data_IF_038341815494
#
_entry.id   IF_038341815494
#
_cell.length_a   1.000
_cell.length_b   1.000
_cell.length_c   1.000
_cell.angle_alpha   90.00
_cell.angle_beta   90.00
_cell.angle_gamma   90.00
#
_symmetry.space_group_name_H-M   'P 1'
#
loop_
_entity.id
_entity.type
_entity.pdbx_description
1 polymer ?
#
# COMPACT_ATOMS: atom_id res chain seq x y z
N UNK A 1 82.95 -1.64 -32.72
CA UNK A 1 81.96 -2.16 -31.79
C UNK A 1 80.44 -2.38 -32.29
N UNK A 2 80.26 -3.25 -32.35
CA UNK A 2 78.98 -3.21 -32.90
C UNK A 2 77.51 -2.58 -31.60
N UNK A 3 76.35 -1.82 -31.22
CA UNK A 3 76.14 -1.49 -30.11
C UNK A 3 74.59 -2.80 -30.29
N UNK A 4 74.86 -3.12 -29.04
CA UNK A 4 73.81 -4.50 -28.83
C UNK A 4 71.87 -3.82 -29.14
N UNK A 5 71.85 -4.15 -29.64
CA UNK A 5 70.12 -4.16 -30.09
C UNK A 5 69.36 -4.64 -29.05
N UNK A 6 68.88 -3.57 -28.20
CA UNK A 6 67.93 -4.02 -27.00
C UNK A 6 66.36 -4.22 -27.31
N UNK A 7 65.80 -5.92 -27.79
CA UNK A 7 64.60 -6.21 -28.10
C UNK A 7 63.90 -6.39 -27.05
N UNK A 8 63.02 -5.78 -26.70
CA UNK A 8 61.54 -5.86 -25.96
C UNK A 8 60.62 -6.65 -26.87
N UNK A 9 59.40 -7.27 -26.37
CA UNK A 9 58.61 -8.37 -26.72
C UNK A 9 57.09 -7.45 -25.84
N UNK A 10 56.29 -7.45 -27.04
CA UNK A 10 54.67 -6.95 -25.63
C UNK A 10 53.74 -7.62 -26.58
N UNK A 11 52.71 -7.73 -25.81
CA UNK A 11 51.09 -8.51 -25.80
C UNK A 11 50.13 -7.97 -25.05
N UNK A 12 48.99 -8.23 -25.75
CA UNK A 12 48.17 -8.04 -25.03
C UNK A 12 46.80 -9.13 -25.62
N UNK A 13 46.47 -10.02 -24.54
CA UNK A 13 45.28 -10.82 -24.03
C UNK A 13 44.31 -10.13 -24.54
N UNK A 14 43.72 -9.28 -24.07
CA UNK A 14 42.77 -8.29 -23.64
C UNK A 14 41.98 -7.73 -24.74
N UNK A 15 43.06 -7.30 -25.64
CA UNK A 15 42.87 -6.07 -27.04
C UNK A 15 43.36 -7.00 -27.97
N UNK A 16 43.71 -8.77 -28.27
CA UNK A 16 43.93 -9.70 -29.14
C UNK A 16 44.76 -8.72 -29.57
N UNK A 17 46.71 -8.14 -29.26
CA UNK A 17 47.35 -7.48 -29.83
C UNK A 17 48.19 -9.14 -30.04
N UNK A 18 48.97 -9.24 -31.38
CA UNK A 18 49.86 -10.25 -31.32
C UNK A 18 51.05 -10.08 -30.63
N UNK A 19 52.13 -11.08 -30.30
CA UNK A 19 53.34 -10.71 -29.63
C UNK A 19 53.98 -10.00 -31.04
N UNK A 20 54.56 -8.90 -30.42
CA UNK A 20 55.41 -7.59 -31.52
C UNK A 20 56.52 -7.24 -30.57
N UNK A 21 57.65 -7.49 -31.53
CA UNK A 21 58.87 -7.17 -31.37
C UNK A 21 59.42 -5.30 -31.40
N UNK A 22 59.44 -5.01 -30.26
CA UNK A 22 60.16 -3.32 -30.43
C UNK A 22 61.85 -3.47 -30.19
N UNK A 23 62.87 -2.98 -31.08
CA UNK A 23 64.29 -3.05 -31.41
C UNK A 23 64.17 -1.22 -30.59
N UNK A 24 65.03 -1.58 -29.86
CA UNK A 24 66.11 -0.01 -28.92
C UNK A 24 66.77 -0.20 -29.36
N UNK A 25 67.33 1.29 -29.91
CA UNK A 25 68.29 2.16 -30.09
C UNK A 25 68.78 2.48 -28.52
N UNK A 26 70.16 2.66 -28.48
CA UNK A 26 70.80 3.12 -27.51
C UNK A 26 71.33 4.70 -27.12
N UNK A 27 70.52 5.07 -28.44
CA UNK A 27 70.55 6.53 -28.20
C UNK A 27 69.24 7.50 -27.89
N UNK A 28 68.12 6.38 -27.39
CA UNK A 28 67.02 7.18 -27.17
C UNK A 28 66.48 7.15 -25.76
N UNK A 29 66.03 7.74 -24.50
CA UNK A 29 65.26 7.67 -23.66
C UNK A 29 64.11 7.18 -23.55
N UNK A 30 63.13 6.09 -24.39
CA UNK A 30 62.25 6.23 -24.56
C UNK A 30 61.47 5.44 -23.50
N UNK A 31 60.17 6.05 -22.53
CA UNK A 31 60.00 5.55 -21.84
C UNK A 31 58.46 4.39 -22.01
N UNK A 32 57.98 3.81 -21.59
CA UNK A 32 56.72 2.89 -21.57
C UNK A 32 55.80 4.11 -21.74
N UNK A 33 55.52 5.33 -21.69
CA UNK A 33 54.53 6.08 -21.90
C UNK A 33 54.69 6.51 -23.55
N UNK A 34 55.80 6.57 -23.93
CA UNK A 34 56.14 6.97 -25.44
C UNK A 34 55.37 5.49 -26.06
N UNK A 35 55.47 4.53 -25.59
CA UNK A 35 55.52 3.42 -25.93
C UNK A 35 53.83 3.09 -26.52
N UNK A 36 53.09 3.16 -25.40
CA UNK A 36 51.82 3.28 -25.10
C UNK A 36 51.37 4.21 -26.49
N UNK A 37 52.18 5.30 -26.54
CA UNK A 37 51.22 6.18 -27.50
C UNK A 37 51.54 6.11 -28.82
N UNK A 38 52.97 4.85 -28.88
CA UNK A 38 52.83 4.63 -30.57
C UNK A 38 52.26 3.65 -30.52
N UNK A 39 51.39 2.27 -29.71
CA UNK A 39 50.66 1.95 -30.08
C UNK A 39 49.55 2.09 -30.26
N UNK A 40 48.73 3.12 -29.19
CA UNK A 40 47.32 4.02 -29.63
C UNK A 40 47.93 5.08 -30.33
N UNK A 41 47.33 5.39 -31.77
CA UNK A 41 47.05 6.69 -32.46
C UNK A 41 46.27 7.14 -32.27
N UNK A 42 45.37 7.49 -30.81
CA UNK A 42 44.23 7.85 -30.57
C UNK A 42 44.42 8.36 -29.00
N UNK A 43 43.23 9.40 -28.71
CA UNK A 43 43.06 10.26 -27.95
C UNK A 43 43.58 10.01 -26.57
N UNK A 44 44.78 10.42 -25.82
CA UNK A 44 45.43 10.56 -24.82
C UNK A 44 44.80 9.86 -23.31
N UNK A 45 43.24 10.27 -23.33
CA UNK A 45 42.31 9.46 -22.08
C UNK A 45 41.76 7.81 -22.37
N UNK A 46 42.15 7.55 -23.45
CA UNK A 46 42.13 6.01 -23.85
C UNK A 46 43.32 5.25 -23.47
N UNK A 47 44.41 6.14 -23.82
CA UNK A 47 45.90 5.51 -23.59
C UNK A 47 46.11 5.10 -22.13
N UNK A 48 45.65 6.02 -20.77
CA UNK A 48 45.17 6.23 -19.74
C UNK A 48 44.86 4.99 -19.13
N UNK A 49 43.98 4.61 -19.74
CA UNK A 49 42.96 3.37 -19.21
C UNK A 49 44.13 2.23 -19.66
N UNK A 50 45.07 2.29 -19.69
CA UNK A 50 45.88 1.47 -20.28
C UNK A 50 47.06 1.09 -19.50
N UNK A 51 47.88 -0.19 -18.88
CA UNK A 51 49.02 -0.11 -18.34
C UNK A 51 50.01 -1.48 -18.63
N UNK A 52 51.66 -1.43 -18.40
CA UNK A 52 52.00 -2.61 -18.64
C UNK A 52 52.32 -3.37 -17.48
N UNK A 53 52.43 -4.73 -17.72
CA UNK A 53 53.08 -5.53 -16.21
C UNK A 53 54.25 -6.43 -17.23
N UNK A 54 55.17 -6.65 -15.78
CA UNK A 54 55.58 -7.01 -16.23
C UNK A 54 56.28 -8.48 -15.16
N UNK A 55 56.08 -9.99 -15.18
CA UNK A 55 55.88 -11.29 -14.15
C UNK A 55 54.66 -10.37 -13.62
N UNK A 56 53.82 -9.83 -13.77
CA UNK A 56 51.93 -9.69 -13.42
C UNK A 56 52.62 -8.66 -12.40
N UNK A 57 53.93 -7.79 -12.15
CA UNK A 57 53.53 -6.28 -11.71
C UNK A 57 53.50 -5.20 -12.22
N UNK A 58 52.20 -4.41 -12.08
CA UNK A 58 52.32 -3.19 -12.69
C UNK A 58 53.63 -2.34 -12.80
N UNK A 59 54.14 -1.91 -13.84
CA UNK A 59 54.99 -0.59 -14.55
C UNK A 59 54.58 0.65 -14.37
N UNK A 60 55.21 1.76 -13.65
CA UNK A 60 55.24 2.97 -14.09
C UNK A 60 55.13 3.52 -15.14
N UNK A 61 54.39 4.53 -16.03
CA UNK A 61 54.86 5.18 -17.41
C UNK A 61 56.08 5.83 -18.04
N UNK A 62 56.64 6.14 -16.43
CA UNK A 62 57.80 7.40 -16.56
C UNK A 62 58.74 6.26 -16.52
N UNK A 63 58.44 4.67 -16.53
CA UNK A 63 60.25 3.82 -16.58
C UNK A 63 60.86 4.08 -17.97
N UNK A 64 62.03 4.27 -17.71
CA UNK A 64 63.10 3.90 -19.05
C UNK A 64 62.82 2.41 -19.57
N UNK A 65 62.56 2.09 -20.94
CA UNK A 65 62.96 0.83 -21.47
C UNK A 65 64.04 0.55 -21.47
N UNK A 66 64.99 1.34 -21.48
CA UNK A 66 66.61 0.76 -21.49
C UNK A 66 67.18 0.69 -20.14
N UNK A 67 65.95 0.47 -19.11
CA UNK A 67 66.48 0.02 -17.48
C UNK A 67 67.04 -1.41 -17.53
N UNK A 68 68.12 -1.07 -16.18
CA UNK A 68 68.41 -2.87 -16.08
C UNK A 68 67.37 -4.08 -15.44
N UNK A 69 65.97 -3.16 -15.25
CA UNK A 69 64.72 -4.44 -14.87
C UNK A 69 64.31 -4.77 -16.50
N UNK A 70 64.80 -4.52 -17.92
CA UNK A 70 64.38 -5.59 -18.53
C UNK A 70 65.46 -6.25 -19.51
N UNK A 71 65.57 -7.84 -19.06
CA UNK A 71 66.34 -8.71 -19.66
C UNK A 71 65.93 -8.51 -21.54
N UNK A 72 66.84 -8.71 -22.30
CA UNK A 72 66.90 -8.69 -23.66
C UNK A 72 65.52 -9.85 -24.12
N UNK A 73 64.40 -9.58 -24.75
CA UNK A 73 63.34 -10.74 -25.19
C UNK A 73 62.33 -10.63 -24.21
N UNK A 74 62.18 -9.72 -22.90
CA UNK A 74 61.84 -9.82 -21.65
C UNK A 74 60.38 -9.33 -22.83
N UNK A 75 58.96 -9.76 -21.86
CA UNK A 75 57.44 -9.76 -22.62
C UNK A 75 56.93 -8.72 -21.61
N UNK A 76 56.42 -7.24 -21.93
CA UNK A 76 55.37 -6.46 -21.35
C UNK A 76 53.92 -6.87 -21.91
N UNK A 77 52.89 -6.85 -21.11
CA UNK A 77 51.93 -7.89 -21.19
C UNK A 77 51.07 -6.33 -20.45
N UNK A 78 50.39 -5.53 -21.60
CA UNK A 78 49.50 -4.53 -21.78
C UNK A 78 48.08 -4.86 -21.14
N UNK A 79 47.56 -4.27 -20.09
CA UNK A 79 46.25 -5.08 -19.18
C UNK A 79 45.59 -3.57 -19.54
N UNK A 80 44.08 -3.47 -19.71
CA UNK A 80 43.12 -2.33 -19.31
C UNK A 80 43.09 -2.05 -17.98
N UNK A 81 43.02 -1.06 -17.44
CA UNK A 81 41.95 -0.60 -16.16
C UNK A 81 40.64 -0.72 -16.50
N UNK A 82 40.54 -1.36 -15.90
CA UNK A 82 39.00 -2.11 -15.66
C UNK A 82 38.50 -1.15 -14.64
N UNK A 83 37.55 -0.08 -15.01
CA UNK A 83 37.04 1.12 -13.69
C UNK A 83 35.86 0.09 -13.09
N UNK A 84 36.84 -0.49 -11.87
CA UNK A 84 36.31 -0.95 -10.78
C UNK A 84 34.81 -0.41 -10.25
N UNK A 85 33.70 -0.76 -10.83
CA UNK A 85 32.16 -0.04 -10.38
C UNK A 85 32.06 0.27 -9.12
N UNK A 86 31.92 0.81 -8.38
CA UNK A 86 31.90 0.75 -6.93
C UNK A 86 30.66 -0.68 -6.13
N UNK A 87 31.31 -1.89 -6.34
CA UNK A 87 29.77 -2.30 -5.41
C UNK A 87 29.78 -2.30 -4.19
N UNK A 88 29.62 -1.06 -3.58
CA UNK A 88 29.11 -0.95 -2.52
C UNK A 88 27.69 -1.24 -2.22
N UNK A 89 27.84 -2.75 -1.66
CA UNK A 89 26.86 -3.15 -0.98
C UNK A 89 27.20 -2.66 0.39
N UNK A 90 25.91 -1.93 -0.01
CA UNK A 90 25.72 -0.74 1.76
C UNK A 90 25.44 -1.67 3.11
N UNK A 91 26.44 -1.27 3.57
CA UNK A 91 26.30 -1.71 5.01
C UNK A 91 25.07 -0.70 5.70
N UNK A 92 24.18 -1.25 5.89
CA UNK A 92 22.63 -0.80 6.54
C UNK A 92 23.22 -0.01 7.81
N UNK A 93 23.50 1.65 7.39
CA UNK A 93 23.76 2.46 8.62
C UNK A 93 23.15 1.78 10.08
N UNK A 94 22.95 0.69 10.33
CA UNK A 94 22.05 0.93 12.02
C UNK A 94 23.26 0.79 12.80
N UNK A 95 23.35 1.47 13.51
CA UNK A 95 24.41 2.25 14.42
C UNK A 95 23.94 1.37 15.53
N UNK A 96 22.69 0.51 15.65
CA UNK A 96 22.88 -0.57 17.14
C UNK A 96 21.86 -1.32 16.40
N UNK A 97 22.12 -2.85 16.47
CA UNK A 97 21.44 -4.12 16.66
C UNK A 97 19.92 -3.96 16.81
N UNK A 98 19.49 -3.31 17.68
CA UNK A 98 17.89 -2.85 17.78
C UNK A 98 17.71 -2.16 16.32
N UNK A 99 18.32 -0.91 16.37
CA UNK A 99 17.76 -0.54 15.01
C UNK A 99 17.59 -0.97 13.59
N UNK A 100 18.47 -2.19 13.68
CA UNK A 100 18.34 -3.05 12.80
C UNK A 100 17.40 -3.85 12.51
N UNK A 101 16.99 -4.38 13.99
CA UNK A 101 15.77 -5.52 14.39
C UNK A 101 14.53 -4.53 14.26
N UNK A 102 14.35 -3.09 14.29
CA UNK A 102 13.11 -2.73 14.71
C UNK A 102 12.74 -2.54 12.92
N UNK A 103 13.97 -2.05 12.08
CA UNK A 103 13.76 -2.34 10.42
C UNK A 103 13.18 -3.08 9.73
N UNK A 104 13.56 -4.23 10.18
CA UNK A 104 13.11 -5.41 9.89
C UNK A 104 11.61 -5.97 10.77
N UNK A 105 11.75 -5.58 11.47
CA UNK A 105 10.68 -6.18 12.50
C UNK A 105 8.66 -5.87 11.38
N UNK A 106 8.38 -4.78 11.23
CA UNK A 106 7.51 -4.18 10.20
C UNK A 106 7.73 -4.55 9.09
N UNK A 107 7.28 -5.11 8.28
CA UNK A 107 7.43 -5.79 6.56
C UNK A 107 7.12 -4.40 5.91
N UNK A 108 7.79 -3.60 5.29
CA UNK A 108 7.67 -2.77 4.26
C UNK A 108 6.18 -3.20 3.32
N UNK A 109 5.16 -2.61 3.40
CA UNK A 109 4.26 -3.27 1.97
C UNK A 109 5.07 -2.78 1.23
N UNK A 110 5.11 -4.26 -0.25
CA UNK A 110 5.43 -4.45 -1.11
C UNK A 110 4.66 -3.00 -1.55
N UNK A 111 5.80 -2.71 -2.47
CA UNK A 111 5.48 -1.28 -3.96
C UNK A 111 4.91 -1.86 -4.98
N UNK A 112 3.60 -1.84 -4.57
CA UNK A 112 2.60 -2.14 -5.96
C UNK A 112 2.53 -1.31 -6.48
N UNK A 113 2.54 -1.03 -7.87
CA UNK A 113 2.81 -0.09 -9.13
C UNK A 113 1.74 0.45 -9.27
N UNK A 114 1.65 1.70 -9.29
CA UNK A 114 0.35 2.88 -9.01
C UNK A 114 -0.44 2.33 -10.54
N UNK A 115 -0.06 1.97 -11.20
CA UNK A 115 -0.63 1.52 -12.50
C UNK A 115 -1.22 0.41 -12.24
N UNK A 116 -0.62 -0.72 -11.57
CA UNK A 116 -1.38 -1.85 -11.25
C UNK A 116 -2.73 -1.84 -10.24
N UNK A 117 -2.14 -0.92 -9.41
CA UNK A 117 -3.46 -0.70 -8.16
C UNK A 117 -4.74 -0.36 -9.31
N UNK A 118 -4.42 1.02 -9.92
CA UNK A 118 -5.44 1.47 -10.93
C UNK A 118 -6.08 0.68 -11.70
N UNK A 119 -5.36 -0.37 -12.75
CA UNK A 119 -6.10 -1.53 -13.17
C UNK A 119 -6.67 -2.21 -12.24
N UNK A 120 -6.42 -2.99 -10.99
CA UNK A 120 -6.87 -3.86 -10.68
C UNK A 120 -8.20 -3.02 -9.57
N UNK A 121 -8.03 -1.80 -9.48
CA UNK A 121 -9.59 -1.14 -8.78
C UNK A 121 -10.57 -1.16 -10.00
N UNK A 122 -10.54 -1.03 -11.17
CA UNK A 122 -11.59 -1.25 -12.12
C UNK A 122 -11.75 -2.56 -12.83
N UNK A 123 -10.59 -3.69 -12.92
CA UNK A 123 -10.91 -4.60 -13.97
C UNK A 123 -11.46 -5.77 -12.90
N UNK A 124 -11.29 -5.80 -11.53
CA UNK A 124 -11.39 -6.84 -10.65
C UNK A 124 -12.94 -6.25 -9.36
N UNK A 125 -13.53 -6.91 -8.95
CA UNK A 125 -14.58 -6.86 -7.91
C UNK A 125 -13.97 -5.83 -7.10
N UNK A 126 -14.52 -5.15 -5.87
CA UNK A 126 -14.15 -4.63 -4.80
C UNK A 126 -14.49 -5.43 -3.63
N UNK A 127 -15.20 -6.93 -3.61
CA UNK A 127 -14.81 -7.54 -2.59
C UNK A 127 -14.45 -8.69 -2.37
N UNK A 128 -14.42 -9.48 -4.03
CA UNK A 128 -13.69 -10.93 -4.26
C UNK A 128 -12.46 -10.37 -4.45
N UNK A 129 -11.78 -9.27 -4.81
CA UNK A 129 -10.79 -9.39 -5.74
C UNK A 129 -10.32 -9.92 -7.02
N UNK A 130 -11.36 -10.93 -7.46
CA UNK A 130 -11.59 -11.36 -8.69
C UNK A 130 -12.24 -10.75 -10.03
N UNK A 131 -11.48 -11.04 -11.07
CA UNK A 131 -11.70 -10.24 -12.54
C UNK A 131 -13.55 -10.57 -12.16
N UNK A 132 -13.81 -8.97 -13.04
CA UNK A 132 -15.07 -8.62 -13.26
C UNK A 132 -15.68 -9.76 -14.13
N UNK A 133 -16.94 -10.32 -13.63
CA UNK A 133 -17.87 -11.01 -14.96
C UNK A 133 -19.01 -10.85 -14.67
N UNK A 134 -19.94 -10.41 -15.64
CA UNK A 134 -21.25 -10.12 -15.89
C UNK A 134 -21.93 -11.20 -15.05
N UNK A 135 -23.38 -11.22 -14.26
CA UNK A 135 -23.64 -9.94 -13.79
C UNK A 135 -22.85 -9.37 -13.38
N UNK A 136 -22.43 -7.97 -12.94
CA UNK A 136 -22.28 -6.85 -12.65
C UNK A 136 -23.15 -6.28 -11.65
N UNK A 137 -23.00 -5.48 -10.42
CA UNK A 137 -23.58 -4.61 -9.77
C UNK A 137 -22.64 -3.47 -9.54
N UNK A 138 -23.32 -2.49 -9.04
CA UNK A 138 -22.58 -1.42 -8.22
C UNK A 138 -23.43 -1.05 -7.24
N UNK A 139 -22.65 -0.39 -6.06
CA UNK A 139 -23.40 0.29 -4.65
C UNK A 139 -23.10 1.95 -5.13
N UNK A 140 -23.72 2.50 -4.03
CA UNK A 140 -24.29 3.85 -4.40
C UNK A 140 -22.83 4.70 -4.01
N UNK A 141 -21.94 4.54 -3.90
CA UNK A 141 -20.37 5.21 -3.72
C UNK A 141 -19.69 4.68 -4.87
N UNK A 142 -20.05 4.26 -5.86
CA UNK A 142 -19.02 4.05 -7.21
C UNK A 142 -18.53 2.67 -7.18
N UNK A 143 -18.56 1.94 -6.36
CA UNK A 143 -17.83 0.31 -6.31
C UNK A 143 -18.04 -0.66 -6.81
N UNK A 144 -17.55 -1.22 -7.56
CA UNK A 144 -18.25 -2.68 -8.76
C UNK A 144 -17.87 -3.96 -7.95
N UNK A 145 -18.78 -4.60 -8.20
CA UNK A 145 -18.67 -5.99 -7.78
C UNK A 145 -19.34 -7.18 -8.47
N UNK A 146 -19.02 -8.42 -8.62
CA UNK A 146 -19.86 -9.66 -8.65
C UNK A 146 -20.70 -9.64 -8.05
N UNK A 147 -22.14 -9.67 -8.70
CA UNK A 147 -23.07 -9.76 -8.58
C UNK A 147 -23.58 -11.35 -7.53
N UNK A 148 -22.69 -12.41 -7.72
CA UNK A 148 -23.08 -14.03 -7.12
C UNK A 148 -22.16 -13.33 -5.71
N UNK A 149 -20.85 -13.01 -5.89
CA UNK A 149 -20.22 -12.83 -4.81
C UNK A 149 -20.72 -12.20 -3.65
N UNK A 150 -21.29 -10.61 -3.76
CA UNK A 150 -21.51 -9.83 -3.24
C UNK A 150 -23.10 -9.76 -2.92
N UNK A 151 -23.80 -11.34 -3.36
CA UNK A 151 -25.03 -11.86 -2.84
C UNK A 151 -24.77 -13.21 -2.07
N UNK A 152 -23.62 -14.27 -1.80
CA UNK A 152 -23.25 -14.78 -1.35
C UNK A 152 -22.72 -14.05 0.16
N UNK A 153 -21.95 -12.97 0.12
CA UNK A 153 -21.06 -12.17 1.28
C UNK A 153 -22.13 -11.99 2.32
N UNK A 154 -23.48 -11.34 1.52
CA UNK A 154 -24.87 -10.82 2.08
C UNK A 154 -25.53 -11.92 3.02
N UNK A 155 -25.86 -13.26 2.29
CA UNK A 155 -26.14 -14.13 3.31
C UNK A 155 -25.41 -14.61 4.35
N UNK A 156 -23.86 -14.82 3.67
CA UNK A 156 -23.13 -15.03 4.68
C UNK A 156 -22.69 -14.55 5.85
N UNK A 157 -23.10 -13.22 5.82
CA UNK A 157 -23.03 -11.63 6.60
C UNK A 157 -21.49 -11.45 6.83
N UNK A 158 -20.44 -11.85 5.79
CA UNK A 158 -19.22 -11.54 5.61
C UNK A 158 -18.39 -10.32 5.18
N UNK A 159 -19.28 -9.30 4.73
CA UNK A 159 -19.11 -8.43 4.41
C UNK A 159 -18.32 -7.68 5.32
N UNK A 160 -17.11 -6.82 4.75
CA UNK A 160 -16.24 -5.95 5.40
C UNK A 160 -16.94 -4.65 6.01
N UNK A 161 -16.39 -3.90 7.00
CA UNK A 161 -16.90 -2.94 7.92
C UNK A 161 -17.25 -1.68 6.71
N UNK A 162 -16.51 -1.72 5.65
CA UNK A 162 -16.28 -0.79 4.61
C UNK A 162 -17.77 -0.63 4.36
N UNK A 163 -17.57 -1.37 3.27
CA UNK A 163 -19.35 -2.02 2.54
C UNK A 163 -20.26 -2.44 3.41
N UNK A 164 -20.53 -1.84 4.65
CA UNK A 164 -21.67 -2.06 5.83
C UNK A 164 -23.09 -1.43 5.22
N UNK A 165 -22.85 -0.23 4.36
CA UNK A 165 -24.03 0.35 3.45
C UNK A 165 -24.37 -0.08 3.07
N UNK A 166 -24.23 -1.57 2.25
CA UNK A 166 -25.32 -2.68 1.47
C UNK A 166 -25.83 -3.52 2.34
N UNK A 167 -26.95 -3.18 2.32
CA UNK A 167 -27.75 -4.36 3.18
C UNK A 167 -28.43 -5.00 2.78
N UNK A 168 -29.09 -5.20 1.42
CA UNK A 168 -29.60 -5.81 0.23
C UNK A 168 -29.39 -5.35 -0.85
N UNK A 169 -30.52 -5.89 -1.67
CA UNK A 169 -30.36 -5.91 -3.28
C UNK A 169 -31.12 -4.79 -3.98
N UNK A 170 -31.54 -3.88 -2.87
CA UNK A 170 -32.34 -2.60 -3.25
C UNK A 170 -31.24 -1.20 -3.11
N UNK A 171 -29.89 -1.53 -2.54
CA UNK A 171 -28.79 -0.99 -2.19
C UNK A 171 -27.65 -1.15 -3.22
N UNK A 172 -28.17 -2.06 -4.30
CA UNK A 172 -27.40 -2.31 -5.39
C UNK A 172 -28.14 -2.23 -6.58
N UNK A 173 -27.53 -1.56 -8.04
CA UNK A 173 -28.05 -1.18 -9.49
C UNK A 173 -27.03 -2.48 -10.01
N UNK A 174 -28.15 -3.03 -10.59
CA UNK A 174 -27.45 -4.02 -11.47
C UNK A 174 -26.93 -2.92 -12.63
N UNK A 175 -25.63 -3.51 -13.27
CA UNK A 175 -24.67 -2.73 -14.16
C UNK A 175 -24.56 -3.64 -15.25
N UNK A 176 -24.97 -3.05 -16.57
CA UNK A 176 -24.44 -3.61 -17.75
C UNK A 176 -23.08 -2.79 -18.23
N UNK A 177 -22.06 -3.68 -18.78
CA UNK A 177 -20.48 -3.07 -19.29
C UNK A 177 -20.50 -3.92 -20.74
N UNK A 178 -20.04 -3.21 -21.07
CA UNK A 178 -20.32 -3.58 -22.69
C UNK A 178 -19.26 -4.59 -22.89
N UNK A 179 -18.43 -5.61 -23.80
CA UNK A 179 -17.74 -6.24 -23.94
C UNK A 179 -16.99 -5.97 -24.84
N UNK A 180 -15.53 -5.58 -25.31
CA UNK A 180 -14.71 -5.26 -26.61
C UNK A 180 -14.66 -7.05 -27.27
N UNK A 181 -15.53 -6.78 -28.48
CA UNK A 181 -15.81 -7.92 -29.43
C UNK A 181 -13.83 -8.31 -29.49
N UNK A 182 -13.85 -9.29 -29.21
CA UNK A 182 -12.12 -10.59 -30.04
C UNK A 182 -11.07 -10.31 -28.56
N UNK A 183 -11.55 -9.71 -27.25
CA UNK A 183 -10.59 -9.24 -26.63
C UNK A 183 -10.67 -11.11 -25.60
N UNK A 184 -10.29 -12.55 -25.84
CA UNK A 184 -10.27 -13.63 -24.74
C UNK A 184 -9.80 -13.35 -23.71
N UNK A 185 -10.18 -13.97 -22.60
CA UNK A 185 -10.50 -13.67 -21.18
C UNK A 185 -8.64 -13.38 -20.51
N UNK A 186 -7.67 -13.64 -21.33
CA UNK A 186 -6.44 -14.04 -20.60
C UNK A 186 -5.11 -12.87 -21.23
N UNK A 187 -5.73 -12.09 -22.02
CA UNK A 187 -5.14 -10.90 -22.23
C UNK A 187 -4.95 -9.61 -21.38
N UNK A 188 -3.63 -9.40 -20.91
CA UNK A 188 -3.76 -8.25 -20.27
C UNK A 188 -4.43 -6.88 -20.29
N UNK A 189 -5.62 -6.32 -20.73
CA UNK A 189 -6.11 -5.58 -21.02
C UNK A 189 -8.15 -5.38 -20.20
N UNK A 190 -8.15 -4.10 -20.84
CA UNK A 190 -9.73 -3.78 -20.20
C UNK A 190 -10.25 -4.95 -21.53
N UNK A 191 -11.14 -5.62 -20.54
CA UNK A 191 -12.46 -6.73 -21.29
C UNK A 191 -13.62 -5.84 -21.63
N UNK A 192 -13.86 -4.45 -21.07
CA UNK A 192 -15.08 -3.92 -21.36
C UNK A 192 -14.53 -2.75 -21.97
N UNK A 193 -15.54 -2.19 -22.81
CA UNK A 193 -15.79 -0.86 -22.86
C UNK A 193 -16.64 0.37 -23.02
N UNK A 194 -16.96 1.50 -23.43
CA UNK A 194 -17.98 2.32 -23.43
C UNK A 194 -18.96 1.80 -24.60
N UNK A 195 -20.13 2.06 -24.79
CA UNK A 195 -21.07 1.54 -25.67
C UNK A 195 -20.80 2.36 -27.08
N UNK A 196 -20.37 3.69 -26.71
CA UNK A 196 -20.43 5.05 -27.79
C UNK A 196 -18.84 5.67 -28.22
N UNK A 197 -18.44 5.79 -27.13
CA UNK A 197 -17.19 6.26 -27.06
C UNK A 197 -16.42 5.06 -27.50
N UNK A 198 -16.42 3.76 -27.78
CA UNK A 198 -15.26 2.75 -27.86
C UNK A 198 -14.18 2.99 -26.53
N UNK A 199 -14.29 3.58 -25.59
CA UNK A 199 -13.05 3.82 -24.82
C UNK A 199 -13.15 2.93 -23.74
N UNK A 200 -11.80 1.86 -23.81
CA UNK A 200 -11.56 1.12 -23.11
C UNK A 200 -12.06 1.52 -21.23
N UNK A 201 -12.32 0.18 -20.31
CA UNK A 201 -12.60 0.51 -19.06
C UNK A 201 -11.49 0.02 -18.14
N UNK A 202 -10.38 1.05 -18.23
CA UNK A 202 -8.73 0.38 -17.83
C UNK A 202 -8.82 1.58 -16.66
N UNK A 203 -9.97 2.09 -16.35
CA UNK A 203 -9.65 3.57 -15.38
C UNK A 203 -8.61 4.84 -15.76
N UNK A 204 -8.15 4.91 -16.92
CA UNK A 204 -7.62 6.03 -17.42
C UNK A 204 -8.46 7.08 -17.56
N UNK A 205 -10.07 6.45 -18.07
CA UNK A 205 -10.93 7.96 -18.32
C UNK A 205 -12.25 7.83 -17.16
N UNK A 206 -13.10 8.72 -17.10
CA UNK A 206 -14.06 8.46 -15.98
C UNK A 206 -15.15 8.12 -16.68
N UNK A 207 -15.53 7.13 -15.70
CA UNK A 207 -17.42 6.50 -15.87
C UNK A 207 -18.08 7.00 -15.49
N UNK A 208 -19.00 6.89 -15.73
CA UNK A 208 -20.65 7.19 -14.79
C UNK A 208 -21.88 6.04 -14.92
N UNK A 209 -21.99 5.24 -13.96
CA UNK A 209 -23.22 4.49 -14.06
C UNK A 209 -24.63 5.18 -13.65
N UNK A 210 -25.56 5.29 -14.28
CA UNK A 210 -26.94 5.17 -14.73
C UNK A 210 -28.35 4.39 -13.51
N UNK A 211 -28.64 5.13 -12.43
CA UNK A 211 -29.05 4.30 -11.39
C UNK A 211 -30.56 3.81 -11.96
N UNK A 212 -31.45 4.92 -12.74
CA UNK A 212 -32.18 3.92 -13.65
C UNK A 212 -32.56 3.03 -14.94
N UNK A 213 -31.28 2.41 -15.33
CA UNK A 213 -31.16 2.00 -16.45
C UNK A 213 -29.78 1.24 -16.39
N UNK A 214 -28.79 1.18 -15.31
CA UNK A 214 -27.62 0.27 -15.15
C UNK A 214 -26.30 0.28 -16.18
N UNK A 215 -26.82 0.78 -17.47
CA UNK A 215 -25.82 1.21 -18.21
C UNK A 215 -24.62 2.26 -18.08
N UNK A 216 -23.59 1.69 -17.99
CA UNK A 216 -22.29 2.49 -18.02
C UNK A 216 -21.77 3.45 -18.92
N UNK A 217 -21.69 4.55 -19.00
CA UNK A 217 -21.11 5.48 -20.22
C UNK A 217 -19.85 6.15 -19.61
N UNK A 218 -19.00 6.91 -20.42
CA UNK A 218 -17.84 7.49 -20.30
C UNK A 218 -18.40 9.25 -19.50
N UNK A 219 -17.39 9.96 -19.58
CA UNK A 219 -17.50 10.75 -19.20
C UNK A 219 -17.57 12.06 -19.88
N UNK A 220 -16.51 11.11 -21.36
CA UNK A 220 -16.75 12.19 -22.63
C UNK A 220 -17.94 12.27 -23.41
N UNK A 221 -18.38 10.83 -23.61
CA UNK A 221 -19.49 10.67 -24.29
C UNK A 221 -20.95 11.62 -23.53
N UNK A 222 -21.28 11.58 -22.12
CA UNK A 222 -21.96 12.72 -21.83
C UNK A 222 -21.83 13.92 -21.47
N UNK A 223 -20.72 13.97 -21.58
CA UNK A 223 -20.31 16.15 -21.77
C UNK A 223 -20.82 16.30 -23.62
N UNK A 224 -20.01 15.51 -24.44
CA UNK A 224 -20.32 16.07 -25.84
C UNK A 224 -21.81 15.60 -25.85
N UNK A 225 -22.26 14.56 -25.62
CA UNK A 225 -24.39 14.61 -25.72
C UNK A 225 -24.70 15.00 -24.54
N UNK A 226 -25.56 15.95 -23.99
CA UNK A 226 -26.18 16.69 -23.00
C UNK A 226 -27.49 15.99 -23.52
N UNK A 227 -27.87 14.67 -22.66
CA UNK A 227 -29.49 14.18 -23.06
C UNK A 227 -30.00 14.26 -21.68
N UNK A 228 -31.22 14.19 -21.44
CA UNK A 228 -31.64 13.75 -19.76
C UNK A 228 -32.19 12.28 -20.40
N UNK A 229 -31.76 11.67 -21.68
CA UNK A 229 -32.13 10.27 -21.63
C UNK A 229 -30.80 9.63 -21.68
N UNK A 230 -30.92 7.94 -21.32
CA UNK A 230 -29.73 6.82 -21.83
C UNK A 230 -29.66 7.14 -23.23
N UNK A 231 -28.03 7.08 -23.80
CA UNK A 231 -28.15 7.55 -25.29
C UNK A 231 -28.39 5.84 -25.43
N UNK A 232 -28.10 4.24 -24.46
CA UNK A 232 -28.39 3.10 -24.96
C UNK A 232 -29.73 2.64 -24.90
N UNK A 233 -30.70 3.27 -24.06
CA UNK A 233 -31.79 2.51 -24.02
C UNK A 233 -32.83 3.97 -23.73
N UNK A 234 -32.65 4.67 -23.91
CA UNK A 234 -33.70 5.82 -24.13
C UNK A 234 -34.47 6.14 -22.44
N UNK A 235 -33.85 5.72 -22.25
CA UNK A 235 -34.72 6.19 -20.45
C UNK A 235 -33.93 7.33 -20.22
N UNK A 236 -34.93 8.89 -19.42
CA UNK A 236 -34.62 9.32 -18.79
C UNK A 236 -33.66 9.12 -17.34
N UNK A 237 -33.10 10.71 -17.03
CA UNK A 237 -32.28 10.36 -15.77
C UNK A 237 -31.77 11.29 -15.43
N UNK A 238 -32.41 11.84 -14.42
CA UNK A 238 -31.53 13.38 -13.41
C UNK A 238 -30.13 13.14 -13.25
N UNK A 239 -29.74 14.56 -12.95
CA UNK A 239 -28.03 14.91 -12.55
C UNK A 239 -27.53 14.03 -11.61
N UNK A 240 -28.25 14.00 -10.73
CA UNK A 240 -28.55 13.03 -9.55
C UNK A 240 -28.49 11.38 -9.36
N UNK A 241 -28.95 10.81 -10.28
CA UNK A 241 -28.92 9.51 -10.68
C UNK A 241 -27.67 9.44 -11.46
N UNK A 242 -26.93 9.77 -11.79
CA UNK A 242 -25.26 9.59 -12.42
C UNK A 242 -24.73 9.57 -11.11
N UNK A 243 -23.94 8.26 -11.14
CA UNK A 243 -23.08 8.05 -9.97
C UNK A 243 -21.37 7.55 -10.85
N UNK A 244 -20.65 8.42 -10.03
CA UNK A 244 -19.43 8.19 -10.77
C UNK A 244 -18.72 6.95 -10.45
N UNK A 245 -18.28 6.53 -11.03
CA UNK A 245 -17.54 4.91 -10.94
C UNK A 245 -16.17 5.52 -10.11
N UNK A 246 -15.88 4.29 -9.26
CA UNK A 246 -14.53 4.30 -8.86
C UNK A 246 -13.88 5.83 -8.24
N UNK A 247 -14.66 7.00 -8.16
CA UNK A 247 -14.37 8.63 -8.07
C UNK A 247 -13.04 8.39 -6.95
N UNK A 248 -12.76 10.04 -7.03
CA UNK A 248 -12.30 10.70 -6.42
C UNK A 248 -12.46 10.61 -4.80
N UNK A 249 -11.69 10.39 -3.80
CA UNK A 249 -11.93 10.58 -2.26
C UNK A 249 -13.30 11.39 -1.73
N UNK A 250 -12.94 13.11 -2.25
CA UNK A 250 -14.00 13.92 -2.09
C UNK A 250 -15.34 13.69 -2.70
N UNK A 251 -15.13 12.87 -4.36
CA UNK A 251 -16.41 12.29 -5.04
C UNK A 251 -17.32 11.60 -4.58
N UNK A 252 -16.26 10.44 -3.83
CA UNK A 252 -17.11 9.48 -2.60
C UNK A 252 -17.34 10.21 -1.14
N UNK A 253 -17.40 11.16 -0.74
CA UNK A 253 -17.58 11.68 0.64
C UNK A 253 -18.66 12.23 -0.08
N UNK A 254 -19.42 12.98 -1.14
CA UNK A 254 -20.65 13.21 -1.45
C UNK A 254 -21.58 12.49 -1.83
N UNK A 255 -21.06 11.30 -2.36
CA UNK A 255 -22.09 10.51 -2.76
C UNK A 255 -22.16 9.62 -1.44
N UNK A 256 -21.44 9.47 -0.09
CA UNK A 256 -21.50 9.17 1.30
C UNK A 256 -22.87 10.22 1.97
N UNK A 257 -22.13 11.27 1.56
CA UNK A 257 -23.47 12.55 2.25
C UNK A 257 -24.64 12.47 1.77
N UNK A 258 -24.89 11.92 0.38
CA UNK A 258 -26.05 12.07 -0.45
C UNK A 258 -26.60 10.78 0.04
N UNK A 259 -26.11 10.13 -0.08
CA UNK A 259 -26.47 8.36 1.06
C UNK A 259 -27.51 8.38 2.35
N UNK A 260 -26.71 8.89 3.46
CA UNK A 260 -26.71 10.26 4.18
C UNK A 260 -28.03 10.21 4.40
N UNK A 261 -28.16 11.65 3.79
CA UNK A 261 -29.33 12.80 3.35
C UNK A 261 -30.66 11.66 3.36
N UNK A 262 -30.79 11.22 2.14
CA UNK A 262 -31.64 9.97 1.63
C UNK A 262 -31.89 8.61 2.43
N UNK A 263 -31.18 8.18 3.52
CA UNK A 263 -31.41 7.75 4.64
C UNK A 263 -32.31 8.26 5.44
N UNK A 264 -32.07 9.01 5.85
CA UNK A 264 -32.49 10.17 6.86
C UNK A 264 -33.99 10.72 6.58
N UNK A 265 -33.84 11.00 5.64
CA UNK A 265 -35.50 11.00 5.08
C UNK A 265 -36.77 10.15 4.73
N UNK A 266 -35.73 9.08 4.33
CA UNK A 266 -36.60 7.73 4.07
C UNK A 266 -36.92 6.98 5.94
N UNK A 267 -35.86 7.47 6.56
CA UNK A 267 -36.56 6.95 7.86
C UNK A 267 -37.39 8.39 8.54
N UNK A 268 -37.48 9.16 8.13
CA UNK A 268 -38.59 10.46 8.81
C UNK A 268 -40.01 10.44 8.29
N UNK A 269 -39.93 10.08 7.03
CA UNK A 269 -41.15 9.63 6.24
C UNK A 269 -42.04 8.37 6.96
N UNK A 270 -40.61 7.34 7.25
CA UNK A 270 -41.30 6.00 7.99
C UNK A 270 -41.68 6.37 9.07
N UNK A 271 -41.32 7.21 9.98
CA UNK A 271 -41.50 7.99 11.46
C UNK A 271 -42.92 8.52 11.34
N UNK A 272 -43.03 9.50 10.36
CA UNK A 272 -44.33 10.22 10.18
C UNK A 272 -45.22 8.96 10.02
N UNK A 273 -45.27 8.26 9.12
CA UNK A 273 -46.42 7.36 8.90
C UNK A 273 -46.82 6.48 10.16
N UNK A 274 -45.28 5.77 10.52
CA UNK A 274 -46.05 4.87 11.69
C UNK A 274 -46.80 6.26 13.02
N UNK A 275 -46.26 7.65 12.79
CA UNK A 275 -47.26 8.25 13.92
C UNK A 275 -48.78 8.27 13.57
N UNK A 276 -48.47 8.64 12.29
CA UNK A 276 -50.44 8.84 12.20
C UNK A 276 -50.96 7.45 11.82
N UNK A 277 -50.57 6.71 12.01
CA UNK A 277 -51.49 5.58 12.00
C UNK A 277 -51.50 4.83 13.65
N UNK A 278 -50.58 5.47 14.47
CA UNK A 278 -50.51 5.10 16.02
C UNK A 278 -51.70 6.64 16.42
N UNK A 279 -52.23 7.34 15.70
CA UNK A 279 -52.89 8.41 16.16
C UNK A 279 -54.20 8.39 15.87
N UNK A 280 -55.34 7.34 15.32
CA UNK A 280 -56.70 7.32 15.38
C UNK A 280 -57.17 6.15 15.77
N UNK A 281 -57.22 6.25 17.25
CA UNK A 281 -58.75 6.14 18.25
C UNK A 281 -59.22 7.16 18.41
N UNK A 282 -60.59 7.11 18.42
CA UNK A 282 -61.64 7.66 19.46
C UNK A 282 -62.48 8.75 18.49
N UNK A 283 -63.57 7.63 17.39
CA UNK A 283 -65.35 8.15 17.52
C UNK A 283 -65.70 6.72 17.86
N UNK A 284 -66.78 6.90 18.69
CA UNK A 284 -67.55 5.69 19.06
C UNK A 284 -68.26 4.61 17.93
N UNK A 285 -68.61 3.68 18.40
CA UNK A 285 -69.46 2.58 17.98
C UNK A 285 -70.80 2.56 16.78
N UNK A 286 -70.52 1.50 15.84
CA UNK A 286 -71.95 0.31 16.17
C UNK A 286 -71.07 -0.73 15.12
N UNK A 287 -71.23 -2.11 15.30
CA UNK A 287 -71.23 -2.80 13.70
C UNK A 287 -70.21 -3.77 13.99
N UNK A 288 -70.62 -4.63 15.01
CA UNK A 288 -70.04 -6.34 14.84
C UNK A 288 -68.74 -6.97 13.39
N UNK A 289 -68.20 -7.93 14.44
CA UNK A 289 -67.68 -9.11 13.94
C UNK A 289 -66.41 -8.80 12.96
N UNK A 290 -65.34 -9.12 13.30
CA UNK A 290 -64.35 -10.83 12.97
C UNK A 290 -63.69 -10.99 11.84
N UNK A 291 -62.84 -11.31 11.30
CA UNK A 291 -61.45 -12.07 11.81
C UNK A 291 -60.17 -11.00 11.27
N UNK A 292 -58.75 -10.43 11.96
CA UNK A 292 -58.30 -11.49 13.17
C UNK A 292 -56.79 -12.87 12.47
N UNK A 293 -55.50 -11.92 12.93
CA UNK A 293 -54.46 -12.60 12.92
C UNK A 293 -53.18 -11.55 13.24
N UNK A 294 -53.00 -11.28 14.10
CA UNK A 294 -51.24 -11.06 14.62
C UNK A 294 -50.87 -11.28 16.00
N UNK A 295 -50.62 -12.09 16.23
CA UNK A 295 -49.53 -12.71 17.38
C UNK A 295 -48.75 -11.78 18.08
N UNK A 296 -48.34 -11.30 18.80
CA UNK A 296 -47.44 -10.69 19.95
C UNK A 296 -47.53 -11.19 21.28
N UNK A 297 -46.94 -12.06 21.95
CA UNK A 297 -46.87 -12.94 23.01
C UNK A 297 -45.73 -12.44 23.54
N UNK A 298 -46.42 -11.44 24.62
CA UNK A 298 -45.61 -11.44 26.40
C UNK A 298 -46.41 -12.38 27.32
N UNK A 299 -45.23 -13.62 27.84
CA UNK A 299 -46.34 -13.65 28.66
C UNK A 299 -45.01 -13.68 30.39
N UNK A 300 -45.59 -13.51 31.51
CA UNK A 300 -44.32 -13.41 32.66
C UNK A 300 -44.25 -14.83 33.03
N UNK A 301 -43.39 -14.30 34.29
CA UNK A 301 -42.63 -16.20 35.05
C UNK A 301 -43.76 -16.43 36.02
N UNK A 302 -43.57 -17.29 36.33
CA UNK A 302 -44.07 -17.92 37.93
C UNK A 302 -42.89 -18.92 38.24
N UNK A 303 -42.38 -18.80 39.91
CA UNK A 303 -40.95 -19.52 40.29
C UNK A 303 -41.59 -21.18 40.47
N UNK A 304 -40.93 -22.02 40.60
CA UNK A 304 -40.88 -23.30 41.34
C UNK A 304 -40.08 -23.70 42.35
N UNK A 305 -39.35 -24.14 43.59
CA UNK A 305 -38.04 -24.16 44.17
C UNK A 305 -38.23 -25.89 44.58
N UNK A 306 -37.15 -26.36 44.59
CA UNK A 306 -36.27 -26.86 45.40
C UNK A 306 -35.00 -27.09 45.09
N UNK A 307 -33.77 -26.80 46.36
CA UNK A 307 -33.67 -27.94 47.07
C UNK A 307 -32.61 -28.72 46.70
N UNK A 308 -31.03 -28.96 47.41
CA UNK A 308 -30.51 -28.20 47.98
C UNK A 308 -29.08 -27.75 48.66
N UNK A 309 -28.53 -27.34 48.89
CA UNK A 309 -27.54 -26.90 49.94
C UNK A 309 -26.02 -27.44 49.12
N UNK A 310 -25.00 -26.48 50.14
CA UNK A 310 -24.48 -25.68 50.79
C UNK A 310 -23.44 -24.97 51.11
N UNK A 311 -23.64 -24.26 52.33
CA UNK A 311 -22.57 -22.77 52.43
C UNK A 311 -21.14 -22.24 51.84
N UNK A 312 -20.68 -21.42 52.96
CA UNK A 312 -21.39 -20.84 53.39
C UNK A 312 -20.75 -19.12 52.87
N UNK A 313 -21.92 -17.89 54.22
CA UNK A 313 -21.50 -17.08 54.91
C UNK A 313 -19.98 -15.65 54.79
N UNK A 314 -20.03 -14.54 54.75
CA UNK A 314 -21.36 -13.78 54.78
C UNK A 314 -20.44 -12.08 54.63
N UNK A 315 -21.65 -11.01 54.04
CA UNK A 315 -22.85 -10.17 54.37
C UNK A 315 -21.79 -8.87 55.53
N UNK A 316 -21.83 -7.48 55.18
CA UNK A 316 -22.35 -6.71 54.50
C UNK A 316 -21.73 -5.54 54.64
N UNK A 317 -22.28 -4.57 53.64
CA UNK A 317 -22.81 -4.33 52.55
C UNK A 317 -23.32 -2.99 51.98
N UNK A 318 -24.71 -2.61 50.89
CA UNK A 318 -25.20 -1.38 50.66
C UNK A 318 -24.60 -0.30 49.81
N UNK A 319 -25.12 -0.10 48.59
CA UNK A 319 -25.64 1.12 48.18
C UNK A 319 -24.39 2.37 47.30
N UNK A 320 -24.69 2.33 46.57
CA UNK A 320 -24.13 3.95 45.79
C UNK A 320 -23.94 4.46 44.95
N UNK A 321 -24.47 4.90 43.63
CA UNK A 321 -24.57 5.71 42.18
C UNK A 321 -23.34 5.80 42.05
N UNK A 322 -23.10 5.98 41.05
CA UNK A 322 -22.20 6.38 39.39
C UNK A 322 -20.72 6.45 38.83
N UNK A 323 -20.36 6.62 38.02
CA UNK A 323 -19.10 6.37 37.29
C UNK A 323 -18.03 7.24 37.81
N UNK A 324 -17.04 6.32 38.42
CA UNK A 324 -15.66 7.24 38.15
C UNK A 324 -14.50 6.37 37.74
N UNK A 325 -13.49 6.76 37.09
CA UNK A 325 -12.38 5.99 36.54
C UNK A 325 -11.11 5.09 37.46
N UNK A 326 -11.04 4.34 37.06
CA UNK A 326 -10.01 3.16 37.95
C UNK A 326 -8.70 4.04 37.73
N UNK A 327 -8.95 4.30 39.26
CA UNK A 327 -7.45 5.03 40.07
C UNK A 327 -5.95 4.16 39.96
N UNK A 328 -5.50 4.83 38.89
CA UNK A 328 -4.03 4.46 38.88
C UNK A 328 -3.43 4.18 39.94
N UNK A 329 -2.61 3.48 40.39
CA UNK A 329 -2.09 3.08 41.57
C UNK A 329 -0.67 4.36 42.10
N UNK A 330 -0.92 4.61 43.04
CA UNK A 330 0.23 5.76 44.05
C UNK A 330 1.15 5.13 44.53
N UNK A 331 2.07 4.79 45.02
CA UNK A 331 3.34 4.67 45.42
C UNK A 331 3.30 5.09 46.89
N UNK A 332 2.45 6.40 47.04
CA UNK A 332 2.39 6.12 48.90
C UNK A 332 1.44 5.42 49.31
N UNK A 333 0.90 4.29 48.94
CA UNK A 333 0.16 3.88 49.81
C UNK A 333 0.26 2.54 50.32
N UNK A 334 1.71 2.31 50.31
CA UNK A 334 2.48 1.07 50.43
C UNK A 334 3.95 1.22 51.40
N UNK A 335 4.08 2.64 51.99
CA UNK A 335 5.26 2.93 52.53
C UNK A 335 5.50 2.09 54.38
N UNK A 336 6.84 1.56 53.78
CA UNK A 336 7.65 0.86 55.51
C UNK A 336 7.14 1.93 56.19
N UNK A 337 7.31 1.41 57.45
CA UNK A 337 7.06 2.32 58.67
C UNK A 337 8.34 3.24 58.78
N UNK A 338 9.61 3.26 58.50
CA UNK A 338 10.44 3.98 59.01
C UNK A 338 10.98 4.93 57.98
N UNK A 339 10.54 5.11 56.59
CA UNK A 339 10.57 5.77 55.72
C UNK A 339 10.11 7.25 55.97
N UNK A 340 10.18 7.89 55.64
CA UNK A 340 9.24 9.64 55.09
C UNK A 340 8.46 9.17 53.69
N UNK A 341 7.44 9.32 53.47
CA UNK A 341 6.35 9.84 52.48
C UNK A 341 7.27 10.05 51.04
N UNK A 342 7.61 10.99 51.48
CA UNK A 342 8.84 12.02 50.18
C UNK A 342 9.99 11.00 49.69
N UNK A 343 10.50 10.76 50.84
CA UNK A 343 11.88 10.10 49.96
C UNK A 343 11.26 8.49 49.69
N UNK A 344 10.26 7.71 50.30
CA UNK A 344 10.37 6.51 49.26
C UNK A 344 9.18 7.16 48.46
N UNK A 345 8.78 7.84 48.12
CA UNK A 345 7.85 8.31 46.45
C UNK A 345 9.17 9.22 45.87
N UNK A 346 10.46 9.28 46.47
CA UNK A 346 11.40 10.06 45.51
C UNK A 346 12.19 8.77 44.79
N UNK A 347 11.46 7.50 45.03
CA UNK A 347 12.92 5.61 44.52
C UNK A 347 11.88 5.88 43.04
N UNK A 348 10.32 6.38 42.88
CA UNK A 348 9.27 6.17 41.88
C UNK A 348 9.21 7.19 40.82
N UNK A 349 9.23 6.98 39.58
CA UNK A 349 9.74 7.90 38.59
C UNK A 349 8.30 8.28 38.17
N UNK A 350 7.61 7.99 38.75
CA UNK A 350 6.34 8.36 39.10
C UNK A 350 5.81 9.99 39.46
N UNK A 351 6.41 10.12 40.16
CA UNK A 351 6.72 11.42 41.58
C UNK A 351 6.73 12.57 41.33
N UNK A 352 7.61 12.76 40.48
CA UNK A 352 8.33 14.01 39.61
C UNK A 352 8.01 14.05 38.46
N UNK A 353 7.36 15.20 37.94
CA UNK A 353 7.45 15.79 36.67
C UNK A 353 7.39 16.97 35.67
N UNK A 354 7.91 17.66 36.57
CA UNK A 354 8.09 19.20 36.20
C UNK A 354 9.79 19.02 36.07
N UNK A 355 10.72 18.83 37.03
CA UNK A 355 12.13 18.75 37.58
C UNK A 355 12.82 17.89 36.80
N UNK A 356 12.96 16.77 36.25
CA UNK A 356 13.97 16.25 36.08
C UNK A 356 14.78 16.56 34.67
N UNK A 357 15.62 16.72 35.19
CA UNK A 357 17.01 17.52 33.94
C UNK A 357 17.62 16.06 33.49
N UNK A 358 17.30 15.66 32.15
CA UNK A 358 17.85 14.93 31.40
C UNK A 358 19.41 14.73 31.17
N UNK A 359 20.33 13.38 32.04
CA UNK A 359 21.17 12.92 31.24
C UNK A 359 21.44 11.80 30.75
N UNK A 360 22.98 11.80 30.36
CA UNK A 360 23.15 10.66 29.07
C UNK A 360 22.71 9.62 29.30
N UNK A 361 22.85 8.97 30.84
CA UNK A 361 22.68 7.62 31.12
C UNK A 361 20.53 7.20 31.24
N UNK A 362 19.76 7.72 31.03
CA UNK A 362 18.38 8.26 31.51
C UNK A 362 17.93 7.17 30.18
N UNK A 363 18.15 6.69 29.10
CA UNK A 363 17.63 7.06 27.36
C UNK A 363 16.96 5.31 27.57
N UNK A 364 16.70 4.33 28.26
CA UNK A 364 16.48 3.04 28.77
C UNK A 364 15.11 2.68 29.12
N UNK A 365 14.26 3.96 29.36
CA UNK A 365 12.71 3.76 29.90
C UNK A 365 12.11 4.04 29.08
N UNK A 366 11.00 3.56 28.64
CA UNK A 366 9.91 3.98 27.82
C UNK A 366 8.63 4.63 28.53
N UNK A 367 9.10 5.51 28.36
CA UNK A 367 8.27 6.81 28.85
C UNK A 367 7.23 7.17 27.76
N UNK A 368 6.07 7.10 27.97
CA UNK A 368 5.05 7.97 27.52
C UNK A 368 3.61 6.83 26.61
N UNK A 369 3.66 5.47 26.75
CA UNK A 369 2.64 4.68 26.76
C UNK A 369 1.50 4.43 28.02
N UNK A 370 0.60 5.45 28.04
CA UNK A 370 -0.56 5.12 28.88
C UNK A 370 -1.44 5.91 28.92
#
# INVERSE_FOLDING_TARGET
MNPKSHQILFHSPELRIPLQSVTLSFVSDRTLSHLKHSLFNVSPQFVSSFYFTLNGKPLLDETPLLTTQFAPFSTLLLRSRLFGGGGDGGATGAESRDCYLNMYAEKKPDKVDPNEQRLSKWLNCALSNEPLREPCVIDNLGNIFNKVALVEALIGKKLPKEFGHIKGLKDMINVKLDLIPGVDDGISGAKFQCPIAGLEFNGKYRFFALRNCGHVLSAKASKEVKSSCCLVCHKEFEELDKIVINGNDEEVVVLRERMSKTTKEKKKKKMMIKKVKNGNVDVDDDGVSLEGKRLSGTKHGVDDKAVAKVEGNGRVGLKGVSDVAAKRFKATDIAPANATKDVYASIFTSSRKSDFKETYSCRSLPLGRN
#
